data_IF_447269492066
#
_entry.id   IF_447269492066
#
_cell.length_a   1.000
_cell.length_b   1.000
_cell.length_c   1.000
_cell.angle_alpha   90.00
_cell.angle_beta   90.00
_cell.angle_gamma   90.00
#
_symmetry.space_group_name_H-M   'P 1'
#
loop_
_entity.id
_entity.type
_entity.pdbx_description
1 polymer ?
#
# COMPACT_ATOMS: atom_id res chain seq x y z
N UNK A 1 -7.57 1.03 3.71
CA UNK A 1 -5.78 0.65 2.90
C UNK A 1 -5.65 2.53 2.72
N UNK A 2 -4.19 2.26 3.52
CA UNK A 2 -3.25 3.39 3.09
C UNK A 2 -2.08 3.20 2.56
N UNK A 3 -1.86 4.47 1.03
CA UNK A 3 -0.96 4.46 0.64
C UNK A 3 0.05 5.28 1.21
N UNK A 4 1.91 5.10 1.37
CA UNK A 4 2.22 5.76 1.98
C UNK A 4 2.51 7.02 1.82
N UNK A 5 2.64 8.04 2.84
CA UNK A 5 2.70 9.39 2.38
C UNK A 5 4.79 9.61 1.31
N UNK A 6 4.79 10.69 0.87
CA UNK A 6 5.86 11.43 0.77
C UNK A 6 7.02 10.46 1.50
N UNK A 7 8.07 10.37 0.53
CA UNK A 7 9.18 9.47 1.39
C UNK A 7 10.70 9.82 0.46
N UNK A 8 11.64 10.19 0.68
CA UNK A 8 12.69 10.33 0.26
C UNK A 8 13.24 9.83 -0.80
N UNK A 9 14.06 10.01 -1.54
CA UNK A 9 14.20 8.73 -2.54
C UNK A 9 16.05 8.66 -2.38
N UNK A 10 16.86 9.89 -1.95
CA UNK A 10 18.42 9.94 -1.49
C UNK A 10 18.74 9.52 -0.61
N UNK A 11 18.41 9.18 0.39
CA UNK A 11 18.44 8.34 1.62
C UNK A 11 18.03 7.00 2.09
N UNK A 12 18.79 6.08 2.57
CA UNK A 12 18.34 4.64 2.86
C UNK A 12 18.44 4.16 1.66
N UNK A 13 17.75 2.95 1.49
CA UNK A 13 17.29 2.46 0.91
C UNK A 13 15.23 1.69 0.88
N UNK A 14 14.97 0.95 -0.01
CA UNK A 14 13.80 0.97 -0.19
C UNK A 14 13.01 -0.04 0.91
N UNK A 15 13.65 -0.11 1.62
CA UNK A 15 13.54 -0.58 3.48
C UNK A 15 13.38 0.52 4.26
N UNK A 16 14.09 0.88 4.36
CA UNK A 16 14.74 2.05 5.50
C UNK A 16 14.25 3.16 5.57
N UNK A 17 14.21 3.96 4.27
CA UNK A 17 13.84 5.40 3.86
C UNK A 17 12.23 5.83 4.78
N UNK A 18 12.22 6.60 4.93
CA UNK A 18 11.19 6.96 6.15
C UNK A 18 10.45 8.19 4.99
N UNK A 19 9.76 9.13 5.89
CA UNK A 19 8.95 10.14 5.44
C UNK A 19 9.97 11.44 5.16
N UNK A 20 9.33 12.75 4.03
CA UNK A 20 9.82 13.90 4.09
C UNK A 20 8.79 14.59 4.87
N UNK A 21 9.54 15.59 5.50
CA UNK A 21 8.50 16.71 6.71
C UNK A 21 7.15 16.63 5.81
N UNK A 22 7.25 17.09 4.59
CA UNK A 22 5.45 16.92 3.97
C UNK A 22 4.90 15.55 4.24
N UNK A 23 5.68 14.61 3.93
CA UNK A 23 5.14 13.07 4.55
C UNK A 23 4.65 12.41 6.23
N UNK A 24 5.11 13.18 6.68
CA UNK A 24 4.57 13.61 8.05
C UNK A 24 3.66 14.20 8.69
N UNK A 25 3.45 15.63 7.69
CA UNK A 25 2.22 16.30 7.96
C UNK A 25 1.32 15.83 7.25
N UNK A 26 1.54 15.31 5.94
CA UNK A 26 0.28 14.23 5.41
C UNK A 26 -0.18 13.16 6.28
N UNK A 27 0.55 12.37 7.21
CA UNK A 27 0.48 11.16 7.92
C UNK A 27 -0.50 11.55 9.47
N UNK A 28 0.24 12.55 9.82
CA UNK A 28 -1.38 13.73 11.01
C UNK A 28 -2.47 13.33 10.48
N UNK A 29 -2.81 14.16 8.93
CA UNK A 29 -3.93 13.97 8.30
C UNK A 29 -4.99 13.01 8.07
N UNK A 30 -4.02 11.73 7.72
CA UNK A 30 -4.42 10.31 7.30
C UNK A 30 -4.69 9.60 8.93
N UNK A 31 -3.96 9.97 9.94
CA UNK A 31 -4.49 10.19 11.46
C UNK A 31 -5.96 10.89 11.74
N UNK A 32 -6.67 11.84 11.22
CA UNK A 32 -7.65 12.81 11.74
C UNK A 32 -8.87 11.81 10.76
N UNK A 33 -8.14 11.26 9.80
CA UNK A 33 -8.93 10.61 8.59
C UNK A 33 -9.61 9.38 9.24
N UNK A 34 -8.64 8.71 9.97
CA UNK A 34 -8.96 6.85 10.66
C UNK A 34 -9.13 7.33 11.44
N UNK A 35 -9.37 8.25 12.81
CA UNK A 35 -10.22 8.33 13.96
C UNK A 35 -11.60 8.22 13.84
N UNK A 36 -12.09 8.66 12.64
CA UNK A 36 -13.51 8.58 12.99
C UNK A 36 -13.90 7.27 12.35
N UNK A 37 -13.23 6.49 11.97
CA UNK A 37 -13.98 5.00 11.17
C UNK A 37 -13.35 3.93 12.02
N UNK A 38 -13.36 4.12 13.71
CA UNK A 38 -13.37 2.65 14.36
C UNK A 38 -12.67 2.02 14.41
N UNK A 39 -11.33 2.04 14.18
CA UNK A 39 -10.60 1.14 13.48
C UNK A 39 -9.96 -0.41 14.88
N UNK A 40 -9.80 -1.71 14.59
CA UNK A 40 -9.78 -2.92 15.61
C UNK A 40 -8.18 -2.96 15.18
N UNK A 41 -7.82 -3.01 14.43
CA UNK A 41 -6.39 -4.02 13.92
C UNK A 41 -5.48 -2.99 12.80
N UNK A 42 -4.43 -2.96 12.86
CA UNK A 42 -3.48 -2.00 12.08
C UNK A 42 -2.22 -3.00 11.84
N UNK A 43 -2.16 -2.96 10.25
CA UNK A 43 -1.17 -4.15 9.27
C UNK A 43 -0.41 -3.04 8.75
N UNK A 44 0.74 -3.43 8.53
CA UNK A 44 1.71 -2.83 7.65
C UNK A 44 2.47 -3.73 7.12
N UNK A 45 3.04 -2.78 5.80
CA UNK A 45 4.21 -3.74 5.25
C UNK A 45 5.64 -3.33 5.74
N UNK A 46 6.50 -4.07 5.39
CA UNK A 46 7.65 -4.01 6.46
C UNK A 46 8.20 -2.58 6.06
N UNK A 47 8.04 -1.83 5.64
CA UNK A 47 9.06 -0.42 4.68
C UNK A 47 8.87 0.66 5.35
N UNK A 48 9.56 1.25 6.46
CA UNK A 48 9.62 2.19 7.20
C UNK A 48 8.13 3.35 7.33
N UNK A 49 8.44 3.64 5.54
CA UNK A 49 7.39 4.48 5.09
C UNK A 49 5.63 4.44 5.30
N UNK A 50 5.49 3.08 4.77
CA UNK A 50 4.35 2.87 5.31
C UNK A 50 3.95 2.52 6.72
N UNK A 51 4.52 1.98 7.36
CA UNK A 51 4.73 2.06 8.80
C UNK A 51 4.45 3.29 9.67
N UNK A 52 5.55 4.31 9.41
CA UNK A 52 4.99 5.79 9.70
C UNK A 52 4.10 6.80 9.71
N UNK A 53 3.59 6.12 8.39
CA UNK A 53 2.25 6.79 7.38
C UNK A 53 1.08 6.80 8.15
N UNK A 54 1.15 5.34 9.29
CA UNK A 54 -0.05 4.88 9.89
C UNK A 54 -0.01 4.65 11.38
N UNK A 55 1.34 5.02 11.69
CA UNK A 55 2.05 5.55 13.41
C UNK A 55 1.09 6.20 14.31
N UNK A 56 0.85 7.31 14.11
CA UNK A 56 -0.10 7.97 15.07
C UNK A 56 -1.20 7.44 15.32
N UNK A 57 -1.60 6.92 13.82
CA UNK A 57 -3.31 6.59 14.29
C UNK A 57 -3.30 5.48 15.05
N UNK A 58 -2.52 4.44 14.59
CA UNK A 58 -2.16 3.31 15.52
C UNK A 58 -1.88 3.37 17.20
N UNK A 59 -0.96 4.39 17.34
CA UNK A 59 -0.99 4.55 18.70
C UNK A 59 -1.89 5.25 19.80
N UNK A 60 -3.04 6.42 18.44
CA UNK A 60 -4.49 7.39 18.94
C UNK A 60 -5.37 5.61 19.04
N UNK A 61 -5.66 4.48 18.99
CA UNK A 61 -6.23 3.77 19.23
C UNK A 61 -5.62 2.79 19.91
N UNK A 62 -4.30 2.87 20.35
CA UNK A 62 -3.57 1.91 21.27
C UNK A 62 -3.30 0.39 20.61
N UNK A 63 -3.38 0.39 19.03
CA UNK A 63 -2.92 -0.57 18.94
C UNK A 63 -1.43 -0.97 18.55
N UNK A 64 -1.17 -2.05 18.61
CA UNK A 64 0.15 -2.49 17.64
C UNK A 64 -0.07 -2.72 16.44
N UNK A 65 0.88 -2.51 15.38
CA UNK A 65 1.26 -2.81 13.75
C UNK A 65 1.69 -3.79 13.92
N UNK A 66 0.90 -4.97 13.42
CA UNK A 66 1.10 -6.44 12.53
C UNK A 66 1.74 -6.00 11.17
N UNK A 67 3.14 -6.03 11.53
CA UNK A 67 4.00 -6.09 10.19
C UNK A 67 3.90 -7.66 9.34
N UNK A 68 3.60 -7.59 7.79
CA UNK A 68 3.34 -8.49 6.79
C UNK A 68 4.53 -8.45 6.01
N UNK A 69 5.55 -8.92 5.93
CA UNK A 69 6.48 -9.29 4.90
C UNK A 69 6.14 -8.81 3.29
N UNK A 70 5.21 -9.71 3.09
CA UNK A 70 4.72 -9.87 2.12
C UNK A 70 3.92 -8.86 1.48
N UNK A 71 3.72 -7.75 2.17
CA UNK A 71 3.04 -6.36 1.61
C UNK A 71 4.01 -5.27 1.55
N UNK A 72 5.06 -5.81 1.19
CA UNK A 72 6.54 -4.79 0.57
C UNK A 72 6.17 -4.61 -0.73
N UNK A 73 6.67 -3.71 -1.63
CA UNK A 73 6.43 -2.66 -3.13
C UNK A 73 7.07 -3.93 -3.84
N UNK A 74 6.20 -3.87 -5.15
CA UNK A 74 6.70 -4.40 -6.27
C UNK A 74 8.74 -4.44 -6.04
N UNK A 75 9.20 -5.72 -6.52
CA UNK A 75 10.49 -5.15 -6.32
C UNK A 75 10.69 -4.85 -8.04
N UNK A 76 11.31 -4.12 -8.34
CA UNK A 76 12.20 -3.83 -9.12
C UNK A 76 13.16 -3.99 -9.88
N UNK A 77 14.26 -4.18 -8.65
CA UNK A 77 15.63 -4.30 -9.00
C UNK A 77 15.85 -5.34 -7.70
N UNK A 78 17.37 -5.51 -8.00
CA UNK A 78 18.22 -6.27 -6.64
C UNK A 78 18.40 -5.44 -5.50
N UNK A 79 18.34 -6.32 -4.01
CA UNK A 79 18.62 -5.51 -3.25
C UNK A 79 18.41 -4.64 -2.62
N UNK A 80 16.72 -3.91 -2.82
CA UNK A 80 15.62 -3.07 -2.27
C UNK A 80 16.82 -1.36 -2.82
N UNK A 81 17.09 -1.82 -3.54
CA UNK A 81 17.68 -0.43 -4.00
C UNK A 81 16.11 0.62 -4.55
N UNK A 82 16.66 1.62 -4.57
CA UNK A 82 15.41 3.01 -5.12
C UNK A 82 15.75 3.25 -6.33
N UNK A 83 15.00 2.73 -7.01
CA UNK A 83 14.62 3.50 -8.12
C UNK A 83 13.71 4.45 -8.56
N UNK A 84 14.17 5.60 -9.27
CA UNK A 84 13.49 6.96 -9.64
C UNK A 84 12.44 6.26 -10.10
N UNK A 85 10.91 7.34 -9.98
CA UNK A 85 9.91 7.30 -11.09
C UNK A 85 9.91 7.35 -12.20
N UNK A 86 11.13 7.86 -12.88
CA UNK A 86 11.14 8.43 -13.88
C UNK A 86 11.33 6.80 -14.67
N UNK A 87 12.08 5.86 -13.84
CA UNK A 87 12.70 4.49 -14.33
C UNK A 87 11.76 3.30 -13.98
N UNK A 88 10.77 3.52 -13.16
CA UNK A 88 9.67 2.82 -12.40
C UNK A 88 8.45 3.04 -13.51
N UNK A 89 8.24 3.85 -14.14
CA UNK A 89 6.91 4.47 -14.77
C UNK A 89 7.02 3.30 -16.01
N UNK A 90 7.78 3.23 -16.80
CA UNK A 90 7.59 2.43 -18.12
C UNK A 90 8.15 1.03 -17.93
N UNK A 91 8.30 0.50 -16.85
CA UNK A 91 8.39 -0.65 -15.78
C UNK A 91 7.03 -0.91 -15.71
N UNK A 92 6.39 -0.42 -14.53
CA UNK A 92 4.83 -0.72 -14.23
C UNK A 92 4.00 -0.46 -15.38
N UNK A 93 4.41 0.42 -17.00
CA UNK A 93 3.23 0.01 -17.66
C UNK A 93 3.67 -1.10 -18.46
N UNK A 94 4.70 -1.42 -18.42
CA UNK A 94 5.19 -2.90 -19.28
C UNK A 94 4.60 -4.19 -18.51
N UNK A 95 4.68 -4.14 -17.26
CA UNK A 95 4.42 -5.15 -16.52
C UNK A 95 2.81 -5.23 -16.54
N UNK A 96 1.37 -4.34 -16.40
CA UNK A 96 0.51 -4.54 -16.94
C UNK A 96 0.04 -4.84 -18.27
N UNK A 97 0.83 -4.55 -19.08
CA UNK A 97 0.98 -4.71 -20.49
C UNK A 97 1.28 -6.58 -20.64
N UNK A 98 2.14 -6.47 -19.69
CA UNK A 98 2.65 -8.31 -19.76
C UNK A 98 2.81 -8.67 -18.47
N UNK A 99 2.31 -9.40 -17.95
CA UNK A 99 1.81 -9.62 -16.17
C UNK A 99 3.15 -10.47 -15.85
N UNK A 100 3.50 -11.47 -16.97
CA UNK A 100 4.92 -12.42 -16.47
C UNK A 100 6.23 -11.38 -17.10
N UNK A 101 6.12 -10.02 -17.23
CA UNK A 101 7.33 -9.55 -17.54
C UNK A 101 8.31 -8.87 -15.78
N UNK A 102 9.26 -9.62 -15.50
CA UNK A 102 10.24 -8.64 -14.80
C UNK A 102 11.69 -8.58 -15.11
N UNK A 103 12.49 -7.61 -14.43
CA UNK A 103 13.32 -7.71 -14.84
C UNK A 103 14.45 -8.25 -14.07
N UNK A 104 15.39 -8.45 -14.67
CA UNK A 104 16.82 -9.35 -13.62
C UNK A 104 16.48 -9.39 -12.35
N UNK A 105 16.36 -10.21 -11.33
CA UNK A 105 16.32 -10.03 -10.08
C UNK A 105 14.86 -9.00 -9.81
N UNK A 106 13.98 -8.59 -9.97
CA UNK A 106 12.79 -8.37 -9.92
C UNK A 106 11.56 -9.02 -9.63
N UNK A 107 10.94 -8.79 -9.37
CA UNK A 107 9.34 -9.13 -9.33
C UNK A 107 8.25 -9.04 -10.73
N UNK A 108 7.72 -10.07 -11.27
CA UNK A 108 6.68 -9.75 -12.11
C UNK A 108 5.12 -8.63 -11.44
N UNK A 109 4.73 -8.49 -11.81
CA UNK A 109 3.34 -8.40 -11.96
C UNK A 109 2.23 -9.58 -11.51
N UNK A 110 2.65 -10.80 -12.17
CA UNK A 110 1.64 -11.91 -11.22
C UNK A 110 2.69 -12.45 -9.84
N UNK A 111 3.75 -12.81 -10.11
CA UNK A 111 4.18 -13.17 -9.01
C UNK A 111 3.92 -12.32 -7.20
N UNK A 112 4.08 -10.66 -7.91
CA UNK A 112 3.88 -9.57 -7.14
C UNK A 112 2.16 -9.77 -6.70
N UNK A 113 1.26 -10.08 -7.30
CA UNK A 113 -0.16 -10.01 -7.11
C UNK A 113 -0.10 -11.29 -6.25
N UNK A 114 -0.20 -12.10 -6.55
CA UNK A 114 -0.07 -13.78 -6.07
C UNK A 114 0.21 -13.38 -4.47
N UNK A 115 1.71 -13.24 -4.35
CA UNK A 115 2.17 -12.66 -2.78
C UNK A 115 1.55 -11.88 -2.00
N UNK A 116 0.65 -10.67 -2.88
CA UNK A 116 -0.22 -10.35 -2.05
C UNK A 116 -1.07 -10.30 -1.75
N UNK A 117 -1.83 -11.10 -2.55
CA UNK A 117 -3.27 -11.46 -2.41
C UNK A 117 -3.29 -12.94 -1.32
N UNK A 118 -2.83 -13.58 -1.40
CA UNK A 118 -2.44 -14.82 -0.64
C UNK A 118 -2.30 -14.15 0.80
N UNK A 119 -1.61 -13.19 1.39
CA UNK A 119 -1.75 -12.57 2.46
C UNK A 119 -3.38 -11.86 2.80
N UNK A 120 -3.56 -10.87 2.00
CA UNK A 120 -4.53 -10.20 2.46
C UNK A 120 -5.77 -11.48 2.28
N UNK A 121 -6.14 -12.56 1.34
CA UNK A 121 -6.86 -13.55 1.88
C UNK A 121 -6.99 -13.97 3.11
N UNK A 122 -5.47 -14.37 3.88
CA UNK A 122 -5.56 -15.10 5.17
C UNK A 122 -6.24 -13.79 6.38
N UNK A 123 -5.88 -12.69 6.18
CA UNK A 123 -5.99 -11.42 6.81
C UNK A 123 -7.57 -10.85 7.04
N UNK A 124 -8.25 -11.17 5.91
CA UNK A 124 -9.92 -11.39 5.59
C UNK A 124 -10.59 -12.79 6.62
N UNK A 125 -9.99 -13.55 6.09
CA UNK A 125 -9.96 -14.93 7.15
C UNK A 125 -9.99 -14.53 8.73
N UNK A 126 -8.92 -13.95 9.13
CA UNK A 126 -8.43 -14.06 10.62
C UNK A 126 -9.29 -13.05 11.31
N UNK A 127 -9.62 -12.21 10.74
CA UNK A 127 -9.81 -10.67 10.90
C UNK A 127 -11.08 -10.52 10.92
N UNK A 128 -12.16 -10.93 10.41
CA UNK A 128 -13.46 -11.26 9.95
C UNK A 128 -14.31 -10.37 11.14
N UNK A 129 -15.02 -9.32 10.41
CA UNK A 129 -15.73 -8.31 11.20
C UNK A 129 -15.05 -7.31 11.86
N UNK A 130 -13.46 -7.28 11.70
CA UNK A 130 -12.97 -6.02 12.13
C UNK A 130 -12.64 -5.06 10.94
N UNK A 131 -12.71 -4.23 11.60
CA UNK A 131 -11.96 -2.17 10.46
C UNK A 131 -10.51 -2.59 10.40
N UNK A 132 -9.84 -2.81 9.54
CA UNK A 132 -8.58 -3.42 9.67
C UNK A 132 -7.94 -2.23 8.52
N UNK A 133 -6.92 -1.67 8.61
CA UNK A 133 -6.05 -0.78 8.32
C UNK A 133 -4.53 -1.70 7.40
N UNK A 134 -4.85 -0.89 6.74
CA UNK A 134 -3.46 -1.97 5.93
C UNK A 134 -2.22 -0.81 5.13
N UNK A 135 -1.19 -0.20 5.85
CA UNK A 135 -0.23 0.58 6.10
C UNK A 135 0.11 -0.37 4.19
N UNK A 136 0.36 0.44 3.23
CA UNK A 136 1.09 -0.10 1.95
C UNK A 136 1.74 0.88 0.86
N UNK A 137 1.88 0.31 -0.62
CA UNK A 137 2.36 1.09 -1.33
C UNK A 137 1.47 1.14 -2.87
N UNK A 138 1.79 2.40 -3.61
CA UNK A 138 0.80 1.79 -4.85
C UNK A 138 0.57 1.60 -5.72
N UNK A 139 1.71 0.31 -6.03
CA UNK A 139 1.15 -0.71 -7.03
C UNK A 139 1.23 -2.50 -6.27
N UNK A 140 1.28 -2.23 -5.08
CA UNK A 140 0.64 -2.94 -4.00
C UNK A 140 -0.76 -3.36 -3.73
N UNK A 141 -1.12 -1.72 -3.83
CA UNK A 141 -2.70 -1.45 -3.18
C UNK A 141 -3.16 -1.06 -4.88
N UNK A 142 -2.53 -1.48 -5.78
CA UNK A 142 -3.50 -1.42 -7.06
C UNK A 142 -3.88 -3.01 -7.45
N UNK A 143 -2.90 -3.77 -6.86
CA UNK A 143 -3.06 -5.30 -7.17
C UNK A 143 -3.64 -6.34 -6.04
N UNK A 144 -3.82 -5.65 -4.78
CA UNK A 144 -4.94 -6.27 -3.96
C UNK A 144 -6.17 -5.29 -4.60
N UNK A 145 -6.28 -4.07 -4.69
CA UNK A 145 -7.73 -4.01 -5.46
C UNK A 145 -8.30 -4.55 -6.98
N UNK A 146 -7.39 -4.40 -7.51
CA UNK A 146 -7.67 -5.25 -8.97
C UNK A 146 -8.35 -6.81 -8.63
N UNK A 147 -7.45 -7.50 -7.56
CA UNK A 147 -8.00 -9.00 -7.43
C UNK A 147 -9.78 -9.01 -7.00
N UNK A 148 -10.00 -7.88 -6.47
CA UNK A 148 -11.40 -7.57 -6.23
C UNK A 148 -11.93 -7.25 -7.58
N UNK A 149 -11.68 -6.32 -8.03
CA UNK A 149 -12.05 -5.40 -9.92
C UNK A 149 -10.96 -4.78 -10.83
N UNK A 150 -11.12 -5.52 -11.84
CA UNK A 150 -10.25 -4.74 -12.80
C UNK A 150 -9.90 -4.04 -13.25
N UNK A 151 -11.42 -2.83 -12.69
CA UNK A 151 -11.00 -1.10 -12.62
C UNK A 151 -10.08 -0.67 -12.42
N UNK A 152 -9.11 -1.49 -11.52
CA UNK A 152 -7.97 -0.73 -10.33
C UNK A 152 -7.37 -1.42 -11.06
N UNK A 153 -6.88 -0.96 -12.58
CA UNK A 153 -5.67 -1.02 -13.42
C UNK A 153 -4.66 0.19 -13.04
N UNK A 154 -3.65 0.45 -14.16
CA UNK A 154 -3.04 0.84 -14.28
C UNK A 154 -3.39 2.67 -14.62
N UNK A 155 -4.27 2.87 -14.83
CA UNK A 155 -5.45 4.15 -14.51
C UNK A 155 -5.18 5.04 -13.18
N UNK A 156 -5.83 3.78 -12.51
CA UNK A 156 -5.85 3.97 -11.33
C UNK A 156 -4.79 3.70 -10.33
N UNK A 157 -4.10 3.33 -10.23
CA UNK A 157 -2.35 3.24 -9.85
C UNK A 157 -2.03 5.17 -10.10
N UNK A 158 -1.94 5.43 -11.65
CA UNK A 158 -1.89 6.59 -12.05
C UNK A 158 -2.27 7.50 -11.43
N UNK A 159 -3.60 7.84 -10.87
CA UNK A 159 -4.43 8.82 -10.53
C UNK A 159 -3.84 8.90 -8.72
N UNK A 160 -3.24 7.66 -8.22
CA UNK A 160 -3.45 7.92 -6.32
C UNK A 160 -2.13 9.02 -6.23
N UNK A 161 -2.66 9.34 -5.68
CA UNK A 161 -1.56 10.46 -4.61
C UNK A 161 -0.28 9.57 -3.33
N UNK A 162 0.41 10.35 -2.74
CA UNK A 162 1.20 10.12 -1.65
C UNK A 162 0.96 10.89 -0.64
N UNK A 163 0.41 10.54 0.25
CA UNK A 163 -0.46 9.25 0.72
C UNK A 163 -1.79 9.28 -0.04
N UNK A 164 -2.66 8.38 -0.28
CA UNK A 164 -3.79 8.43 -0.10
C UNK A 164 -4.53 6.66 0.67
N UNK A 165 -5.81 7.08 1.07
CA UNK A 165 -6.69 6.17 1.55
C UNK A 165 -7.92 5.95 0.40
N UNK A 166 -7.93 4.56 1.01
CA UNK A 166 -9.02 4.30 0.62
C UNK A 166 -9.77 3.38 1.59
N UNK A 167 -11.64 3.42 1.70
CA UNK A 167 -11.89 2.51 2.40
C UNK A 167 -12.50 1.90 1.66
N UNK A 168 -12.57 0.07 1.89
CA UNK A 168 -13.16 -0.84 0.83
C UNK A 168 -14.42 -1.71 1.99
N UNK A 169 -15.53 -1.70 1.38
CA UNK A 169 -16.00 -2.42 2.08
C UNK A 169 -16.43 -3.91 1.32
N UNK A 170 -16.10 -4.70 2.13
CA UNK A 170 -15.89 -6.28 1.90
C UNK A 170 -17.45 -7.31 2.62
N UNK A 171 -18.37 -7.84 1.75
CA UNK A 171 -19.12 -8.77 2.14
C UNK A 171 -19.13 -10.30 1.90
N UNK A 172 -19.09 -11.48 2.60
CA UNK A 172 -18.38 -12.46 1.96
C UNK A 172 -17.63 -12.91 1.21
N UNK A 173 -16.45 -11.66 1.95
CA UNK A 173 -15.07 -11.49 0.45
C UNK A 173 -15.44 -10.73 -0.76
N UNK A 174 -16.29 -9.87 -0.66
CA UNK A 174 -16.63 -9.74 -2.41
C UNK A 174 -16.81 -8.37 -2.09
N UNK A 175 -16.31 -7.39 -2.38
CA UNK A 175 -16.04 -6.06 -2.34
C UNK A 175 -17.25 -5.58 -2.81
N UNK A 176 -18.04 -4.82 -2.31
CA UNK A 176 -19.31 -4.26 -2.32
C UNK A 176 -19.34 -2.45 -2.54
N UNK A 177 -18.30 -2.04 -1.86
CA UNK A 177 -18.20 -0.32 -2.22
C UNK A 177 -16.53 0.05 -2.29
N UNK A 178 -15.81 0.89 -2.62
CA UNK A 178 -14.79 1.76 -2.49
C UNK A 178 -15.21 3.35 -2.44
N UNK A 179 -14.76 3.86 -1.22
CA UNK A 179 -14.71 4.83 -1.33
C UNK A 179 -13.35 5.84 -1.16
N UNK A 180 -12.84 6.95 -1.05
CA UNK A 180 -11.74 7.28 -1.69
C UNK A 180 -11.59 8.91 -0.43
N UNK A 181 -11.02 8.57 0.92
CA UNK A 181 -11.23 9.34 2.04
C UNK A 181 -10.32 10.39 2.19
N UNK A 182 -8.89 10.29 0.99
CA UNK A 182 -7.89 11.25 0.96
C UNK A 182 -8.26 12.19 0.22
N UNK A 183 -8.50 13.62 0.21
CA UNK A 183 -8.51 14.76 -0.35
C UNK A 183 -7.19 15.70 -0.74
N UNK A 184 -6.96 16.02 -2.06
CA UNK A 184 -5.81 16.71 -2.33
C UNK A 184 -5.96 18.19 -2.07
N UNK A 185 -4.95 19.59 -0.87
CA UNK A 185 -5.14 20.31 -0.86
C UNK A 185 -4.90 21.63 -1.64
#
# INVERSE_FOLDING_TARGET
MVRHGESPKLEGNERTRGLTEKGHMDARRVTEILKAEGIDTFISSPYNRAMLTIEEAANFYEKEIVVYENFKECRFSSRDKIVSDKEVYPLVKRMFSNPEFALTEGESYAECQRRVVKVLEEILIHFQGHKIVIGTHGLVMTLMMNYFDNQYGLEFLMSTSKPDVYKLELKEQQLINVERLWREE
#
